data_IF_900635895092
#
_entry.id   IF_900635895092
#
_cell.length_a   1.000
_cell.length_b   1.000
_cell.length_c   1.000
_cell.angle_alpha   90.00
_cell.angle_beta   90.00
_cell.angle_gamma   90.00
#
_symmetry.space_group_name_H-M   'P 1'
#
loop_
_entity.id
_entity.type
_entity.pdbx_description
1 polymer ?
#
# COMPACT_ATOMS: atom_id res chain seq x y z
N UNK A 1 -8.35 -12.11 -6.75
CA UNK A 1 -7.68 -11.38 -5.88
C UNK A 1 -7.83 -10.16 -6.90
N UNK A 2 -7.72 -9.75 -8.20
CA UNK A 2 -7.97 -8.54 -8.85
C UNK A 2 -8.94 -8.35 -8.85
N UNK A 3 -10.60 -8.94 -8.89
CA UNK A 3 -11.64 -8.69 -9.23
C UNK A 3 -12.35 -8.27 -7.80
N UNK A 4 -11.62 -9.10 -6.76
CA UNK A 4 -12.21 -8.60 -5.34
C UNK A 4 -11.41 -6.87 -5.00
N UNK A 5 -10.24 -7.04 -5.30
CA UNK A 5 -9.52 -5.80 -5.33
C UNK A 5 -10.38 -4.24 -5.92
N UNK A 6 -10.59 -4.81 -6.87
CA UNK A 6 -11.83 -3.75 -7.93
C UNK A 6 -12.28 -3.47 -7.33
N UNK A 7 -13.97 -4.45 -6.73
CA UNK A 7 -15.21 -4.51 -6.02
C UNK A 7 -14.51 -3.79 -4.39
N UNK A 8 -13.66 -3.52 -3.72
CA UNK A 8 -13.54 -3.11 -2.61
C UNK A 8 -13.14 -1.23 -2.56
N UNK A 9 -12.12 -1.36 -3.78
CA UNK A 9 -11.60 0.39 -4.25
C UNK A 9 -12.50 0.72 -4.44
N UNK A 10 -13.75 -0.03 -5.38
CA UNK A 10 -15.15 1.00 -5.51
C UNK A 10 -16.09 1.25 -4.34
N UNK A 11 -16.05 0.40 -3.72
CA UNK A 11 -17.01 0.40 -2.53
C UNK A 11 -16.21 1.71 -1.49
N UNK A 12 -14.71 1.54 -1.51
CA UNK A 12 -13.67 2.29 -0.49
C UNK A 12 -14.41 3.91 -0.82
N UNK A 13 -14.05 4.02 -2.28
CA UNK A 13 -14.01 5.23 -2.63
C UNK A 13 -15.48 6.18 -2.63
N UNK A 14 -16.62 5.12 -2.58
CA UNK A 14 -17.90 5.59 -1.96
C UNK A 14 -17.80 6.17 -0.59
N UNK A 15 -17.62 5.56 0.09
CA UNK A 15 -17.60 6.00 1.57
C UNK A 15 -15.77 6.53 2.12
N UNK A 16 -15.10 7.09 1.14
CA UNK A 16 -14.17 7.74 1.52
C UNK A 16 -14.17 8.87 2.50
N UNK A 17 -14.81 9.88 1.85
CA UNK A 17 -14.76 11.60 3.04
C UNK A 17 -15.15 10.71 3.95
N UNK A 18 -16.60 9.79 4.25
CA UNK A 18 -16.77 9.73 5.75
C UNK A 18 -15.88 8.80 6.38
N UNK A 19 -14.95 8.14 5.83
CA UNK A 19 -13.80 6.90 6.52
C UNK A 19 -12.20 8.70 7.03
N UNK A 20 -12.51 9.35 6.15
CA UNK A 20 -11.36 10.40 6.38
C UNK A 20 -11.74 11.16 7.69
N UNK A 21 -13.10 11.85 7.92
CA UNK A 21 -13.88 12.37 9.01
C UNK A 21 -13.80 11.60 9.97
N UNK A 22 -13.96 10.04 10.08
CA UNK A 22 -13.80 9.75 11.02
C UNK A 22 -12.85 9.15 11.73
N UNK A 23 -11.62 9.40 10.86
CA UNK A 23 -10.05 9.15 10.94
C UNK A 23 -9.39 10.61 11.64
N UNK A 24 -10.46 11.65 11.79
CA UNK A 24 -9.93 12.91 12.45
C UNK A 24 -9.67 13.77 11.23
N UNK A 25 -9.85 13.74 9.93
CA UNK A 25 -9.38 15.04 9.16
C UNK A 25 -10.30 16.10 9.27
N UNK A 26 -9.58 17.39 9.76
CA UNK A 26 -9.94 18.83 9.62
C UNK A 26 -10.65 19.41 8.39
N UNK A 27 -12.11 19.96 8.73
CA UNK A 27 -11.92 21.14 7.77
C UNK A 27 -10.69 21.62 6.86
N UNK A 28 -9.39 21.94 7.72
CA UNK A 28 -8.53 22.52 6.73
C UNK A 28 -7.47 21.41 5.73
N UNK A 29 -7.80 19.79 6.31
CA UNK A 29 -6.90 18.83 5.82
C UNK A 29 -7.60 17.90 4.90
N UNK A 30 -9.49 17.81 5.32
CA UNK A 30 -10.16 16.88 4.67
C UNK A 30 -9.55 17.18 2.78
N UNK A 31 -9.75 17.86 2.15
CA UNK A 31 -9.09 18.26 0.44
C UNK A 31 -8.37 17.45 0.18
N UNK A 32 -7.49 18.03 0.67
CA UNK A 32 -5.81 17.50 0.48
C UNK A 32 -5.91 15.78 0.95
N UNK A 33 -6.51 15.44 2.04
CA UNK A 33 -6.88 14.17 2.19
C UNK A 33 -7.83 13.11 0.69
N UNK A 34 -8.71 13.82 0.59
CA UNK A 34 -9.50 13.10 -0.39
C UNK A 34 -8.79 13.76 -1.64
N UNK A 35 -8.36 14.36 -2.29
CA UNK A 35 -7.02 14.48 -3.61
C UNK A 35 -6.55 13.00 -3.38
N UNK A 36 -5.69 12.71 -2.80
CA UNK A 36 -4.75 12.07 -2.20
C UNK A 36 -5.48 10.53 -2.02
N UNK A 37 -6.13 10.28 -1.09
CA UNK A 37 -7.36 9.50 -0.97
C UNK A 37 -7.56 8.69 -2.43
N UNK A 38 -8.41 9.55 -2.93
CA UNK A 38 -9.08 9.50 -4.26
C UNK A 38 -8.46 8.59 -5.40
N UNK A 39 -6.97 9.22 -5.72
CA UNK A 39 -6.27 8.35 -6.35
C UNK A 39 -5.87 7.11 -5.96
N UNK A 40 -4.99 6.89 -4.78
CA UNK A 40 -4.80 5.42 -3.91
C UNK A 40 -5.64 5.30 -4.42
N UNK A 41 -7.18 5.12 -3.65
CA UNK A 41 -7.85 3.83 -3.82
C UNK A 41 -8.69 3.55 -5.46
N UNK A 42 -8.40 4.45 -6.38
CA UNK A 42 -8.41 3.79 -7.90
C UNK A 42 -7.48 3.15 -8.50
N UNK A 43 -5.96 3.18 -7.96
CA UNK A 43 -5.54 2.19 -8.14
C UNK A 43 -5.32 1.48 -6.70
N UNK A 44 -5.76 1.09 -6.12
CA UNK A 44 -5.72 -0.04 -5.00
C UNK A 44 -5.41 -1.30 -5.34
N UNK A 45 -5.75 -1.67 -6.63
CA UNK A 45 -6.04 -2.78 -7.46
C UNK A 45 -4.34 -3.17 -8.25
N UNK A 46 -3.43 -2.13 -7.76
CA UNK A 46 -2.11 -2.30 -8.15
C UNK A 46 -0.98 -2.37 -7.12
N UNK A 47 -1.60 -1.90 -5.93
CA UNK A 47 -1.34 -1.85 -4.65
C UNK A 47 -1.50 -3.35 -3.93
N UNK A 48 -2.73 -3.97 -4.36
CA UNK A 48 -2.72 -5.48 -3.89
C UNK A 48 -1.91 -6.27 -4.39
N UNK A 49 -1.88 -6.11 -6.20
CA UNK A 49 -1.24 -6.86 -6.75
C UNK A 49 -0.06 -6.78 -6.84
N UNK A 50 1.05 -5.70 -6.36
CA UNK A 50 2.11 -5.62 -5.94
C UNK A 50 2.54 -6.41 -4.74
N UNK A 51 1.98 -6.75 -3.40
CA UNK A 51 1.65 -7.23 -2.16
C UNK A 51 1.31 -8.56 -2.66
N UNK A 52 0.87 -8.85 -3.33
CA UNK A 52 0.52 -10.49 -3.74
C UNK A 52 1.85 -11.04 -4.60
N UNK A 53 2.22 -10.17 -5.55
CA UNK A 53 3.37 -10.98 -6.51
C UNK A 53 4.65 -11.24 -5.86
N UNK A 54 4.71 -9.79 -5.01
CA UNK A 54 6.38 -10.33 -4.37
C UNK A 54 6.32 -11.50 -3.67
N UNK A 55 5.62 -11.77 -2.23
CA UNK A 55 5.79 -12.75 -1.69
C UNK A 55 5.63 -14.65 -2.80
N UNK A 56 4.98 -14.24 -3.97
CA UNK A 56 4.82 -15.27 -4.40
C UNK A 56 6.42 -15.78 -5.51
N UNK A 57 6.93 -14.55 -5.74
CA UNK A 57 8.40 -14.76 -6.23
C UNK A 57 9.41 -15.14 -5.46
N UNK A 58 9.23 -14.00 -4.20
CA UNK A 58 9.83 -14.54 -2.97
C UNK A 58 10.33 -16.37 -2.96
N UNK A 59 9.16 -16.38 -3.27
CA UNK A 59 8.75 -18.73 -2.71
C UNK A 59 9.05 -19.27 -3.85
N UNK A 60 9.27 -18.52 -5.24
CA UNK A 60 9.64 -19.43 -6.11
C UNK A 60 11.79 -19.09 -6.68
N UNK A 61 11.60 -18.68 -5.33
CA UNK A 61 13.39 -19.06 -5.31
C UNK A 61 14.03 -17.59 -6.24
N UNK A 62 13.33 -16.63 -6.06
CA UNK A 62 13.94 -15.43 -7.05
C UNK A 62 14.01 -14.23 -6.10
N UNK A 63 14.43 -13.96 -4.77
CA UNK A 63 13.92 -12.67 -3.85
C UNK A 63 15.14 -11.85 -4.98
N UNK A 64 16.10 -11.84 -4.90
CA UNK A 64 16.96 -10.53 -5.80
C UNK A 64 15.83 -9.84 -7.22
N UNK A 65 14.62 -10.39 -8.18
CA UNK A 65 13.79 -9.62 -8.50
C UNK A 65 12.71 -8.90 -8.06
N UNK A 66 12.89 -9.32 -6.83
CA UNK A 66 11.36 -8.81 -5.78
C UNK A 66 12.63 -7.57 -5.66
N UNK A 67 13.33 -7.97 -5.01
CA UNK A 67 14.44 -6.46 -4.27
C UNK A 67 14.44 -5.31 -5.40
N UNK A 68 15.10 -5.74 -6.74
CA UNK A 68 14.88 -4.87 -7.71
C UNK A 68 13.95 -4.20 -8.22
N UNK A 69 12.61 -4.98 -8.19
CA UNK A 69 11.20 -4.20 -8.49
C UNK A 69 10.94 -3.33 -7.21
N UNK A 70 11.30 -3.74 -5.75
CA UNK A 70 11.05 -2.83 -4.90
C UNK A 70 12.02 -1.44 -5.08
N UNK A 71 12.94 -1.96 -4.71
CA UNK A 71 14.09 -0.85 -5.45
C UNK A 71 13.81 0.48 -6.06
N UNK A 72 13.67 -0.22 -7.57
CA UNK A 72 13.21 0.35 -8.40
C UNK A 72 12.03 1.14 -8.34
N UNK A 73 10.94 0.62 -7.91
CA UNK A 73 9.97 1.36 -8.03
C UNK A 73 9.89 2.36 -6.63
N UNK A 74 10.52 2.60 -5.74
CA UNK A 74 10.91 3.43 -4.41
C UNK A 74 11.79 4.61 -5.06
N UNK A 75 12.81 4.19 -5.66
CA UNK A 75 13.81 5.37 -6.10
C UNK A 75 12.60 5.90 -7.78
N UNK A 76 12.17 5.34 -8.32
CA UNK A 76 11.45 5.82 -8.89
C UNK A 76 10.33 6.90 -8.60
N UNK A 77 9.82 6.48 -7.79
CA UNK A 77 8.62 6.92 -6.82
C UNK A 77 9.30 8.56 -5.94
N UNK A 78 10.24 8.30 -5.15
CA UNK A 78 11.17 9.37 -4.63
C UNK A 78 11.52 10.64 -6.24
N UNK A 79 11.72 10.21 -6.87
CA UNK A 79 12.43 11.07 -8.34
C UNK A 79 11.17 11.72 -8.63
N UNK A 80 9.72 11.28 -8.76
CA UNK A 80 8.50 11.45 -9.51
C UNK A 80 7.51 12.70 -8.36
N UNK A 81 7.97 12.00 -6.84
CA UNK A 81 8.07 13.00 -5.87
C UNK A 81 8.00 14.47 -6.10
N UNK A 82 9.38 14.27 -6.01
CA UNK A 82 9.74 16.15 -6.31
C UNK A 82 9.69 16.20 -7.57
N UNK A 83 9.65 16.02 -8.42
CA UNK A 83 9.08 16.36 -10.02
C UNK A 83 7.68 16.57 -9.95
N UNK A 84 6.82 16.18 -9.40
CA UNK A 84 5.31 16.50 -9.71
C UNK A 84 4.74 17.46 -8.38
N UNK A 85 5.39 17.36 -7.27
CA UNK A 85 5.32 18.59 -6.42
C UNK A 85 5.72 19.61 -6.14
N UNK A 86 6.72 19.86 -6.54
CA UNK A 86 7.87 20.87 -6.50
C UNK A 86 7.71 21.68 -8.13
N UNK A 87 8.08 21.29 -9.69
CA UNK A 87 8.50 21.97 -10.79
C UNK A 87 6.89 21.28 -11.59
N UNK A 88 5.79 20.69 -10.85
CA UNK A 88 4.77 21.10 -11.48
C UNK A 88 3.54 21.37 -10.65
N UNK A 89 3.85 21.78 -9.40
CA UNK A 89 2.86 21.87 -8.63
C UNK A 89 1.53 21.25 -8.21
N UNK A 90 1.55 19.93 -8.34
CA UNK A 90 0.74 19.10 -8.57
C UNK A 90 0.13 18.88 -7.23
N UNK A 91 0.95 19.33 -5.80
CA UNK A 91 0.43 19.47 -4.90
C UNK A 91 0.65 17.31 -4.33
N UNK A 92 -0.67 17.46 -3.53
CA UNK A 92 -1.20 16.14 -2.96
C UNK A 92 -1.70 15.22 -4.14
N UNK A 93 -2.09 15.50 -5.16
CA UNK A 93 -2.46 14.36 -6.39
C UNK A 93 -1.16 14.29 -6.88
N UNK A 94 -0.16 14.97 -6.95
CA UNK A 94 1.24 14.72 -7.63
C UNK A 94 2.20 13.34 -6.95
N UNK A 95 1.82 13.77 -5.27
CA UNK A 95 2.35 12.80 -4.25
C UNK A 95 1.55 11.30 -4.52
N UNK A 96 0.34 11.41 -4.91
CA UNK A 96 -0.39 9.72 -4.81
C UNK A 96 -0.22 9.26 -5.98
N UNK A 97 -0.03 10.33 -7.13
CA UNK A 97 0.20 10.15 -9.05
C UNK A 97 2.19 9.18 -8.68
N UNK A 98 2.69 9.65 -7.83
CA UNK A 98 3.76 9.38 -7.73
C UNK A 98 3.81 7.80 -7.03
N UNK A 99 3.61 7.55 -6.40
CA UNK A 99 3.40 6.35 -5.56
C UNK A 99 2.50 5.53 -6.60
N UNK A 100 1.41 5.58 -7.03
CA UNK A 100 0.85 4.92 -7.99
C UNK A 100 1.75 4.34 -9.07
N UNK A 101 2.59 4.87 -9.75
CA UNK A 101 3.76 5.02 -10.55
C UNK A 101 4.51 4.29 -10.18
N UNK A 102 5.02 3.82 -9.07
CA UNK A 102 6.72 3.28 -8.18
C UNK A 102 5.99 1.97 -8.50
N UNK A 103 4.48 1.92 -8.07
CA UNK A 103 4.06 1.03 -7.69
C UNK A 103 3.60 -0.27 -8.73
N UNK A 104 3.31 0.51 -9.44
CA UNK A 104 2.95 0.32 -11.32
C UNK A 104 4.06 -0.27 -11.60
N UNK A 105 5.58 0.32 -11.77
CA UNK A 105 6.89 -0.16 -12.13
C UNK A 105 7.22 -1.39 -11.04
N UNK A 106 6.82 -1.43 -10.36
CA UNK A 106 7.30 -2.73 -9.23
C UNK A 106 6.67 -3.99 -9.37
N UNK A 107 5.32 -3.48 -10.28
CA UNK A 107 4.67 -4.67 -10.43
C UNK A 107 4.83 -5.00 -11.65
N UNK A 108 5.31 -4.16 -12.66
CA UNK A 108 5.92 -4.62 -14.49
C UNK A 108 7.15 -5.24 -14.06
N UNK A 109 7.78 -4.42 -12.78
CA UNK A 109 9.56 -5.40 -12.83
C UNK A 109 9.36 -6.75 -12.39
N UNK A 110 8.07 -7.11 -11.77
CA UNK A 110 7.93 -8.27 -10.81
C UNK A 110 7.16 -9.38 -11.49
N UNK A 111 6.70 -9.07 -12.60
CA UNK A 111 6.17 -9.53 -13.96
C UNK A 111 6.81 -10.19 -14.80
N UNK A 112 8.34 -9.43 -15.00
CA UNK A 112 9.07 -10.04 -16.03
C UNK A 112 9.13 -11.49 -15.65
N UNK A 113 9.02 -12.25 -14.33
CA UNK A 113 9.34 -13.08 -14.02
C UNK A 113 8.54 -15.05 -14.48
N UNK A 114 7.47 -14.00 -14.66
CA UNK A 114 6.34 -14.76 -15.51
C UNK A 114 6.65 -15.18 -17.59
N UNK A 115 7.56 -13.99 -17.49
CA UNK A 115 7.54 -13.87 -19.06
C UNK A 115 9.05 -14.73 -19.47
N UNK A 116 9.81 -14.71 -18.41
CA UNK A 116 11.34 -15.71 -18.49
C UNK A 116 10.66 -17.13 -18.13
N UNK A 117 11.08 -18.15 -18.92
CA UNK A 117 10.92 -19.00 -19.12
C UNK A 117 10.97 -20.18 -17.41
N UNK A 118 11.50 -19.73 -16.65
CA UNK A 118 12.01 -19.83 -15.09
C UNK A 118 10.69 -19.96 -14.45
N UNK A 119 9.42 -19.54 -15.14
CA UNK A 119 8.02 -20.00 -14.42
C UNK A 119 7.99 -21.74 -14.61
N UNK A 120 7.92 -21.83 -12.68
CA UNK A 120 7.82 -23.17 -12.63
C UNK A 120 5.79 -23.41 -11.47
N UNK A 121 5.00 -22.42 -12.06
CA UNK A 121 3.98 -21.94 -11.90
C UNK A 121 3.20 -22.77 -13.02
N UNK A 122 2.95 -23.95 -12.95
CA UNK A 122 1.52 -24.78 -13.81
C UNK A 122 0.14 -23.83 -13.24
N UNK A 123 -0.26 -23.48 -14.20
CA UNK A 123 -1.20 -23.47 -13.66
C UNK A 123 -2.79 -24.68 -13.35
N UNK A 124 -2.84 -25.14 -12.71
CA UNK A 124 -3.75 -26.34 -13.13
C UNK A 124 -5.33 -26.26 -12.71
N UNK A 125 -6.16 -26.21 -13.43
CA UNK A 125 -7.83 -26.52 -13.16
C UNK A 125 -7.92 -27.08 -12.24
N UNK A 126 -7.34 -27.55 -11.31
CA UNK A 126 -7.31 -28.22 -9.93
C UNK A 126 -9.06 -27.94 -9.49
N UNK A 127 -10.00 -28.42 -9.14
CA UNK A 127 -10.96 -27.81 -8.16
C UNK A 127 -10.42 -27.40 -6.67
N UNK A 128 -10.82 -26.31 -6.71
CA UNK A 128 -10.46 -25.90 -4.98
C UNK A 128 -10.44 -26.41 -3.87
N UNK A 129 -10.14 -27.65 -3.78
CA UNK A 129 -10.89 -28.24 -2.46
C UNK A 129 -10.65 -27.47 -0.78
N UNK A 130 -12.02 -27.45 -0.25
CA UNK A 130 -12.34 -26.71 1.42
C UNK A 130 -10.89 -27.00 2.03
N UNK A 131 -10.58 -28.33 1.91
CA UNK A 131 -9.29 -28.84 2.87
C UNK A 131 -7.78 -27.80 2.47
N UNK A 132 -7.47 -27.18 1.32
CA UNK A 132 -6.29 -26.11 1.09
C UNK A 132 -6.79 -25.25 1.42
N UNK A 133 -8.33 -24.50 1.59
CA UNK A 133 -8.92 -23.13 2.05
C UNK A 133 -8.77 -22.74 3.13
N UNK A 134 -8.81 -23.71 4.54
CA UNK A 134 -9.26 -23.82 5.46
C UNK A 134 -7.64 -23.30 6.07
N UNK A 135 -6.31 -23.78 5.86
CA UNK A 135 -5.20 -23.20 6.28
C UNK A 135 -4.73 -22.27 5.86
N UNK A 136 -5.49 -21.56 4.64
CA UNK A 136 -5.41 -20.12 3.96
C UNK A 136 -5.78 -19.19 4.73
N UNK A 137 -7.24 -19.82 5.17
CA UNK A 137 -7.88 -18.34 5.85
C UNK A 137 -7.24 -18.23 7.48
N UNK A 138 -7.22 -19.35 8.23
CA UNK A 138 -6.35 -19.41 8.83
C UNK A 138 -5.39 -18.45 9.41
N UNK A 139 -4.36 -18.89 8.17
CA UNK A 139 -2.90 -17.75 8.34
C UNK A 139 -3.49 -16.32 7.49
N UNK A 140 -4.24 -15.93 6.65
CA UNK A 140 -4.78 -14.73 6.52
C UNK A 140 -5.54 -13.53 7.72
N UNK A 141 -6.29 -14.75 8.37
CA UNK A 141 -6.69 -13.99 9.50
C UNK A 141 -5.96 -13.76 10.36
N UNK A 142 -4.78 -14.46 10.99
CA UNK A 142 -3.92 -14.02 12.00
C UNK A 142 -2.96 -12.63 11.48
N UNK A 143 -2.50 -13.07 10.05
CA UNK A 143 -2.24 -11.59 9.51
C UNK A 143 -3.68 -10.55 9.69
N UNK A 144 -4.46 -10.23 9.42
CA UNK A 144 -5.59 -9.64 9.19
C UNK A 144 -5.96 -8.87 10.97
N UNK A 145 -5.44 -9.62 11.94
CA UNK A 145 -5.68 -9.16 13.07
C UNK A 145 -4.66 -8.58 13.40
N UNK A 146 -3.49 -8.30 12.83
CA UNK A 146 -2.12 -7.52 13.25
C UNK A 146 -2.22 -6.65 12.83
N UNK A 147 -2.54 -6.57 11.06
CA UNK A 147 -2.94 -5.38 10.25
C UNK A 147 -4.10 -4.51 11.37
N UNK A 148 -5.02 -4.83 11.49
CA UNK A 148 -5.84 -4.45 12.36
C UNK A 148 -5.41 -3.72 13.56
N UNK A 149 -4.58 -4.47 14.59
CA UNK A 149 -4.28 -4.11 15.66
C UNK A 149 -3.01 -2.50 15.28
N UNK A 150 -2.00 -3.01 14.44
CA UNK A 150 -1.35 -1.96 13.98
C UNK A 150 -2.41 -0.48 13.81
N UNK A 151 -3.06 -0.76 12.89
CA UNK A 151 -3.81 0.34 12.21
C UNK A 151 -4.67 1.11 13.40
N UNK A 152 -5.31 -0.07 14.78
CA UNK A 152 -6.08 0.63 15.86
C UNK A 152 -5.06 1.10 16.83
N UNK A 153 -3.82 1.23 16.86
CA UNK A 153 -2.60 1.81 17.91
C UNK A 153 -2.00 3.48 17.12
N UNK A 154 -2.15 3.08 15.67
CA UNK A 154 -2.11 4.47 15.04
C UNK A 154 -3.35 5.49 14.90
N UNK A 155 -4.36 5.05 15.06
CA UNK A 155 -5.76 5.92 15.18
C UNK A 155 -5.99 6.66 16.33
N UNK A 156 -5.27 5.50 17.24
CA UNK A 156 -5.53 6.31 19.00
C UNK A 156 -4.41 6.72 19.30
N UNK A 157 -3.15 6.83 18.68
CA UNK A 157 -2.36 8.07 18.80
C UNK A 157 -2.34 9.13 18.15
N UNK A 158 -3.01 9.28 16.78
CA UNK A 158 -3.38 10.03 16.21
C UNK A 158 -4.43 10.99 17.09
N UNK A 159 -5.58 10.68 17.36
CA UNK A 159 -6.65 10.81 18.26
C UNK A 159 -5.82 12.02 19.30
N UNK A 160 -4.98 11.35 20.14
CA UNK A 160 -4.62 11.86 21.39
C UNK A 160 -3.77 13.08 21.27
N UNK A 161 -2.89 13.09 19.86
CA UNK A 161 -1.84 14.16 19.55
C UNK A 161 -2.76 15.27 18.51
N UNK A 162 -3.90 14.77 18.17
CA UNK A 162 -4.50 15.51 17.71
C UNK A 162 -4.69 16.64 18.75
N UNK A 163 -6.02 15.76 20.02
CA UNK A 163 -6.24 16.39 21.15
C UNK A 163 -5.06 17.13 21.92
N UNK A 164 -3.65 16.86 21.99
CA UNK A 164 -2.92 17.72 22.98
C UNK A 164 -2.09 18.38 22.03
N UNK A 165 -2.00 18.29 20.72
CA UNK A 165 -0.65 18.81 20.22
C UNK A 165 -1.11 19.37 18.79
N UNK A 166 -2.12 19.03 18.44
CA UNK A 166 -2.77 19.21 17.01
C UNK A 166 -2.35 18.92 15.91
N UNK A 167 -2.40 19.86 14.72
CA UNK A 167 -1.83 19.26 13.32
C UNK A 167 -0.54 18.84 13.40
N UNK A 168 0.36 20.27 14.01
CA UNK A 168 2.09 19.98 14.15
C UNK A 168 2.16 18.54 14.56
N UNK A 169 1.91 18.19 15.78
CA UNK A 169 1.77 17.20 16.44
C UNK A 169 1.84 16.02 15.55
N UNK A 170 0.95 15.87 14.93
CA UNK A 170 0.72 14.40 13.68
C UNK A 170 1.68 14.78 12.83
N UNK A 171 2.18 15.74 12.30
CA UNK A 171 3.43 15.45 11.33
C UNK A 171 4.70 15.30 11.74
N UNK A 172 4.85 15.68 13.43
CA UNK A 172 6.14 15.19 13.59
C UNK A 172 6.32 13.52 13.87
N UNK A 173 4.73 12.84 14.63
CA UNK A 173 4.92 11.61 15.00
C UNK A 173 4.37 10.56 13.85
N UNK A 174 4.46 11.63 12.28
CA UNK A 174 4.92 10.77 10.92
C UNK A 174 6.09 10.57 10.77
N UNK A 175 6.68 11.63 11.14
CA UNK A 175 8.30 11.81 10.56
C UNK A 175 8.91 11.08 11.93
N UNK A 176 8.01 10.88 12.64
CA UNK A 176 9.57 9.45 13.78
C UNK A 176 9.03 8.21 13.47
N UNK A 177 7.72 8.00 13.22
CA UNK A 177 7.11 6.67 13.28
C UNK A 177 7.80 6.23 11.62
N UNK A 178 8.05 6.81 10.45
CA UNK A 178 8.82 6.40 9.31
C UNK A 178 10.20 6.07 10.01
N UNK A 179 11.31 6.93 10.60
CA UNK A 179 12.53 6.95 10.78
C UNK A 179 12.13 6.02 11.83
N UNK A 180 11.50 5.27 12.57
CA UNK A 180 11.46 4.12 13.40
C UNK A 180 11.64 2.97 12.30
N UNK A 181 10.36 2.49 11.34
CA UNK A 181 10.27 1.94 10.35
C UNK A 181 11.66 1.53 9.67
N UNK A 182 12.37 2.64 9.06
CA UNK A 182 13.87 2.54 8.14
C UNK A 182 14.79 1.83 9.71
N UNK A 183 14.81 1.78 10.60
CA UNK A 183 15.50 1.36 11.72
C UNK A 183 15.52 0.15 12.25
N UNK A 184 13.62 -0.26 11.70
CA UNK A 184 13.60 -1.95 12.06
C UNK A 184 13.69 -2.50 10.82
N UNK A 185 13.93 -2.05 9.78
CA UNK A 185 14.30 -2.42 8.46
C UNK A 185 15.70 -2.83 8.36
N UNK A 186 16.56 -1.99 8.88
CA UNK A 186 18.22 -2.50 9.07
C UNK A 186 18.66 -3.32 9.84
N UNK A 187 17.41 -4.05 11.52
CA UNK A 187 17.85 -5.28 11.93
C UNK A 187 17.26 -6.51 11.79
#
# INVERSE_FOLDING_TARGET
>A
VVSLALVLSLIWNHYLESLCIFLGANDDTIGLVLEYGKCIMMFAPVFIMSNYLAPIIRNMKNPKLVMCGVLTGSFLNIILDYVFVFPMDMGMFGAALATVIGSVTTVLVLSTHFIKKQNRVKINKETISLKLVTPILKCGFSSLIMEVANGFVIFIFNIQILKYIGNNGIVVYGIISNCVLVGLALF
#
